data_IF_107605105645
#
_entry.id   IF_107605105645
#
_cell.length_a   1.000
_cell.length_b   1.000
_cell.length_c   1.000
_cell.angle_alpha   90.00
_cell.angle_beta   90.00
_cell.angle_gamma   90.00
#
_symmetry.space_group_name_H-M   'P 1'
#
loop_
_entity.id
_entity.type
_entity.pdbx_description
1 polymer ?
#
# COMPACT_ATOMS: atom_id res chain seq x y z
N UNK A 1 12.71 2.10 12.28
CA UNK A 1 11.34 2.34 13.72
C UNK A 1 10.13 1.89 12.83
N UNK A 2 9.56 1.03 13.43
CA UNK A 2 8.37 -0.11 12.65
C UNK A 2 7.06 0.73 13.25
N UNK A 3 6.87 1.81 12.70
CA UNK A 3 5.66 3.01 12.89
C UNK A 3 4.28 2.50 12.74
N UNK A 4 3.52 2.64 13.59
CA UNK A 4 2.47 1.72 13.42
C UNK A 4 1.22 2.63 13.04
N UNK A 5 0.51 3.17 11.45
CA UNK A 5 -0.70 3.96 11.51
C UNK A 5 -2.08 3.60 11.65
N UNK A 6 -2.39 4.89 12.34
CA UNK A 6 -4.07 4.43 12.84
C UNK A 6 -4.96 4.08 11.25
N UNK A 7 -6.01 3.22 10.94
CA UNK A 7 -6.92 2.62 10.57
C UNK A 7 -7.17 3.85 9.66
N UNK A 8 -7.39 5.16 10.09
CA UNK A 8 -7.97 5.99 9.56
C UNK A 8 -6.40 6.61 8.48
N UNK A 9 -4.91 6.68 8.93
CA UNK A 9 -4.23 7.47 8.45
C UNK A 9 -3.49 6.30 7.21
N UNK A 10 -4.02 4.89 7.43
CA UNK A 10 -4.03 4.24 6.10
C UNK A 10 -4.97 4.60 5.30
N UNK A 11 -6.37 4.61 5.38
CA UNK A 11 -7.33 4.98 4.59
C UNK A 11 -6.84 6.09 3.80
N UNK A 12 -6.63 7.25 4.41
CA UNK A 12 -5.99 8.44 4.21
C UNK A 12 -5.50 8.65 2.84
N UNK A 13 -4.39 7.71 3.48
CA UNK A 13 -3.24 7.58 2.57
C UNK A 13 -3.30 7.15 1.35
N UNK A 14 -4.11 6.05 1.11
CA UNK A 14 -4.36 4.98 0.27
C UNK A 14 -5.36 5.53 -0.81
N UNK A 15 -6.42 6.38 -0.37
CA UNK A 15 -7.47 7.66 -1.00
C UNK A 15 -6.78 8.30 -2.03
N UNK A 16 -5.77 9.33 -0.90
CA UNK A 16 -4.53 10.15 -1.83
C UNK A 16 -4.03 9.52 -2.90
N UNK A 17 -3.64 8.23 -2.83
CA UNK A 17 -2.99 7.29 -3.81
C UNK A 17 -3.33 7.61 -4.71
N UNK A 18 -4.64 6.63 -4.59
CA UNK A 18 -5.92 6.47 -5.83
C UNK A 18 -6.36 7.77 -6.21
N UNK A 19 -6.89 8.86 -5.62
CA UNK A 19 -7.23 9.85 -5.94
C UNK A 19 -6.24 10.70 -7.18
N UNK A 20 -4.43 10.92 -6.71
CA UNK A 20 -3.84 11.24 -7.18
C UNK A 20 -3.06 11.13 -8.23
N UNK A 21 -3.25 9.27 -8.58
CA UNK A 21 -2.61 8.84 -9.44
C UNK A 21 -3.16 8.69 -10.82
N UNK A 22 -2.71 8.94 -11.74
CA UNK A 22 -3.33 8.97 -13.45
C UNK A 22 -2.24 7.69 -14.35
N UNK A 23 -2.79 6.99 -14.98
CA UNK A 23 -1.82 6.14 -15.32
C UNK A 23 -1.85 4.36 -14.83
N UNK A 24 -2.99 4.03 -14.06
CA UNK A 24 -3.34 2.68 -13.84
C UNK A 24 -2.38 2.34 -12.75
N UNK A 25 -2.66 0.67 -12.70
CA UNK A 25 -1.69 0.06 -11.53
C UNK A 25 -0.30 0.04 -11.39
N UNK A 26 0.44 -0.01 -12.49
CA UNK A 26 1.82 0.23 -11.98
C UNK A 26 2.67 1.48 -12.13
N UNK A 27 1.40 2.63 -12.71
CA UNK A 27 1.93 3.96 -11.97
C UNK A 27 1.61 4.33 -10.25
N UNK A 28 1.26 3.67 -9.57
CA UNK A 28 0.66 3.70 -8.47
C UNK A 28 2.00 3.71 -7.35
N UNK A 29 2.61 1.62 -8.01
CA UNK A 29 3.85 1.21 -7.04
C UNK A 29 4.96 2.15 -6.83
N UNK A 30 5.44 3.11 -8.14
CA UNK A 30 6.46 4.21 -7.25
C UNK A 30 5.57 5.26 -6.24
N UNK A 31 4.48 5.47 -6.66
CA UNK A 31 3.85 6.50 -5.33
C UNK A 31 3.98 5.83 -4.04
N UNK A 32 3.30 4.72 -3.86
CA UNK A 32 3.09 3.90 -2.74
C UNK A 32 4.33 3.06 -2.10
N UNK A 33 5.66 3.29 -3.04
CA UNK A 33 6.63 3.36 -2.72
C UNK A 33 7.45 4.20 -1.64
N UNK A 34 7.19 5.64 -2.48
CA UNK A 34 7.81 6.87 -1.88
C UNK A 34 6.75 7.09 -0.61
N UNK A 35 5.83 6.92 -0.90
CA UNK A 35 4.70 6.98 0.75
C UNK A 35 5.40 6.26 1.93
N UNK A 36 5.15 5.06 1.45
CA UNK A 36 5.13 4.02 2.55
C UNK A 36 6.83 3.68 3.26
N UNK A 37 7.82 3.48 2.37
CA UNK A 37 9.15 3.71 2.17
C UNK A 37 9.66 4.78 2.83
N UNK A 38 9.75 5.82 2.07
CA UNK A 38 10.58 7.12 2.47
C UNK A 38 9.61 8.17 3.25
N UNK A 39 8.83 8.73 2.65
CA UNK A 39 8.02 9.40 3.85
C UNK A 39 7.68 8.74 5.40
N UNK A 40 6.67 8.09 5.29
CA UNK A 40 6.18 7.20 6.75
C UNK A 40 7.01 6.39 7.09
N UNK A 41 7.81 5.80 6.71
CA UNK A 41 8.43 4.46 7.32
C UNK A 41 7.91 3.98 7.84
N UNK A 42 6.68 3.04 7.48
CA UNK A 42 6.18 1.94 7.51
C UNK A 42 6.87 1.00 7.38
N UNK A 43 7.26 0.55 5.71
CA UNK A 43 7.67 -0.42 5.14
C UNK A 43 9.41 -0.17 4.99
N UNK A 44 10.48 -0.91 4.89
CA UNK A 44 11.71 -0.89 4.58
C UNK A 44 11.46 -1.21 2.48
N UNK A 45 12.50 -0.77 2.03
CA UNK A 45 12.59 -0.93 0.81
C UNK A 45 12.07 -3.11 0.13
N UNK A 46 13.03 -3.20 1.10
CA UNK A 46 13.30 -5.14 0.75
C UNK A 46 11.14 -5.45 1.45
N UNK A 47 11.11 -4.67 2.05
CA UNK A 47 9.68 -5.10 2.37
C UNK A 47 8.58 -4.86 1.88
N UNK A 48 9.03 -4.13 0.82
CA UNK A 48 8.13 -3.27 -0.27
C UNK A 48 8.54 -4.39 -1.35
N UNK A 49 9.81 -4.51 -1.68
CA UNK A 49 9.82 -5.65 -3.26
C UNK A 49 9.62 -6.71 -2.72
N UNK A 50 9.03 -7.46 -1.64
CA UNK A 50 8.73 -8.62 -1.18
C UNK A 50 6.94 -8.63 -1.60
N UNK A 51 6.55 -7.31 -1.20
CA UNK A 51 5.12 -7.12 -1.20
C UNK A 51 4.66 -6.65 -2.61
N UNK A 52 5.35 -6.76 -3.93
CA UNK A 52 5.34 -5.83 -5.04
C UNK A 52 5.27 -7.94 -5.38
N UNK A 53 6.13 -8.64 -5.01
CA UNK A 53 6.28 -9.83 -5.73
C UNK A 53 5.10 -10.81 -5.28
N UNK A 54 4.41 -10.29 -4.26
CA UNK A 54 3.36 -11.45 -3.92
C UNK A 54 2.20 -10.68 -4.66
N UNK A 55 2.03 -9.72 -4.77
CA UNK A 55 1.20 -8.58 -5.43
C UNK A 55 0.84 -9.43 -7.25
N UNK A 56 2.12 -9.53 -7.74
CA UNK A 56 2.08 -9.94 -8.71
C UNK A 56 2.28 -11.40 -9.32
N UNK A 57 2.24 -12.33 -7.69
CA UNK A 57 1.90 -13.98 -8.11
C UNK A 57 0.58 -13.91 -7.81
N UNK A 58 -0.21 -12.98 -7.47
CA UNK A 58 -1.95 -13.16 -7.00
C UNK A 58 -2.67 -12.65 -8.00
N UNK A 59 -3.56 -13.29 -8.62
CA UNK A 59 -4.74 -12.70 -9.57
C UNK A 59 -5.03 -11.26 -9.16
N UNK A 60 -5.70 -10.68 -10.02
CA UNK A 60 -6.53 -9.27 -9.87
C UNK A 60 -5.49 -8.01 -9.62
N UNK A 61 -5.63 -6.76 -10.07
CA UNK A 61 -4.97 -5.21 -9.61
C UNK A 61 -4.01 -5.34 -9.05
N UNK A 62 -2.63 -5.17 -9.50
CA UNK A 62 -1.26 -5.54 -8.68
C UNK A 62 -1.13 -4.04 -7.84
N UNK A 63 -1.82 -2.68 -8.34
CA UNK A 63 -2.25 -1.76 -6.88
C UNK A 63 -2.42 -2.12 -6.10
N UNK A 64 -4.01 -2.94 -6.26
CA UNK A 64 -4.60 -3.01 -5.01
C UNK A 64 -3.95 -4.19 -4.49
N UNK A 65 -3.52 -5.12 -5.07
CA UNK A 65 -2.99 -6.00 -3.85
C UNK A 65 -1.66 -5.59 -3.20
N UNK A 66 -1.15 -4.60 -4.25
CA UNK A 66 0.48 -3.59 -2.95
C UNK A 66 -0.65 -3.15 -1.79
N UNK A 67 -1.44 -2.67 -1.79
CA UNK A 67 -1.67 -2.01 -0.95
C UNK A 67 -2.57 -2.86 0.15
N UNK A 68 -3.32 -3.71 -0.25
CA UNK A 68 -4.24 -4.91 0.66
C UNK A 68 -2.68 -5.20 1.39
N UNK A 69 -1.62 -5.79 0.96
CA UNK A 69 -1.14 -6.43 1.72
C UNK A 69 0.40 -5.39 2.57
N UNK A 70 0.24 -3.94 2.37
CA UNK A 70 0.70 -3.16 3.11
C UNK A 70 -0.30 -2.89 4.41
N UNK A 71 -1.54 -3.05 4.02
CA UNK A 71 -2.03 -2.56 5.08
C UNK A 71 -2.03 -4.38 5.57
N UNK A 72 -2.41 -5.09 5.72
CA UNK A 72 -1.86 -6.26 6.09
C UNK A 72 -0.51 -6.01 7.20
N UNK A 73 0.28 -5.92 6.57
CA UNK A 73 2.00 -5.94 7.19
C UNK A 73 2.12 -5.18 8.28
N UNK A 74 1.49 -3.79 8.30
CA UNK A 74 1.21 -3.16 9.25
C UNK A 74 -0.02 -3.36 10.36
N UNK A 75 -1.30 -3.63 10.14
CA UNK A 75 -2.81 -3.69 11.23
C UNK A 75 -3.40 -4.90 10.84
N UNK A 76 -2.71 -6.38 9.97
CA UNK A 76 -3.49 -7.60 9.91
C UNK A 76 -4.57 -7.20 9.20
N UNK A 77 -5.83 -7.95 8.87
CA UNK A 77 -6.87 -8.09 8.21
C UNK A 77 -7.73 -6.51 8.26
N UNK A 78 -7.45 -5.82 9.15
CA UNK A 78 -7.83 -4.80 9.29
C UNK A 78 -7.38 -3.33 8.62
N UNK A 79 -6.16 -3.45 8.27
CA UNK A 79 -4.77 -2.93 7.92
C UNK A 79 -5.43 -2.85 6.16
N UNK A 80 -5.72 -4.22 5.86
CA UNK A 80 -5.97 -4.68 4.66
C UNK A 80 -7.16 -4.32 3.95
N UNK A 81 -7.99 -4.26 4.93
CA UNK A 81 -9.45 -3.42 4.55
C UNK A 81 -9.41 -2.04 4.49
N UNK A 82 -8.98 -1.16 5.33
CA UNK A 82 -8.50 -0.01 5.16
C UNK A 82 -7.66 0.38 3.92
N UNK A 83 -6.88 -0.09 3.76
CA UNK A 83 -5.94 -0.07 2.70
C UNK A 83 -6.09 -0.15 1.53
N UNK A 84 -7.26 -1.12 1.14
CA UNK A 84 -8.04 -1.70 -0.08
C UNK A 84 -8.97 -0.71 -0.52
N UNK A 85 -9.79 -0.09 0.47
CA UNK A 85 -10.80 0.43 0.50
C UNK A 85 -10.33 1.70 0.19
N UNK A 86 -9.10 2.33 0.50
CA UNK A 86 -8.31 3.95 0.25
C UNK A 86 -8.36 3.82 -1.32
N UNK A 87 -7.65 2.82 -1.84
CA UNK A 87 -7.21 2.51 -2.92
C UNK A 87 -8.33 2.40 -4.26
N UNK A 88 -9.36 1.63 -3.88
CA UNK A 88 -10.47 1.05 -4.78
C UNK A 88 -11.47 2.39 -5.12
#
# INVERSE_FOLDING_TARGET
>A
MKHHPSLIKLLLTFLKIGAFTFGGGYAMIPLIQRIVVEQEHWLTYEEMLEIIIIAESTPGPVSLNVATFVGFKRRGVLGSLFASMGLA
#
